data_IF_288756465517
#
_entry.id   IF_288756465517
#
_cell.length_a   1.000
_cell.length_b   1.000
_cell.length_c   1.000
_cell.angle_alpha   90.00
_cell.angle_beta   90.00
_cell.angle_gamma   90.00
#
_symmetry.space_group_name_H-M   'P 1'
#
loop_
_entity.id
_entity.type
_entity.pdbx_description
1 polymer ?
#
# COMPACT_ATOMS: atom_id res chain seq x y z
N UNK A 1 7.25 -11.66 8.98
CA UNK A 1 6.71 -10.59 8.54
C UNK A 1 5.87 -11.30 6.72
N UNK A 2 6.22 -12.07 6.41
CA UNK A 2 6.46 -12.21 4.83
C UNK A 2 5.12 -13.48 4.34
N UNK A 3 5.49 -14.34 5.58
CA UNK A 3 4.33 -15.93 5.89
C UNK A 3 3.17 -14.98 6.11
N UNK A 4 2.96 -14.81 7.22
CA UNK A 4 1.41 -14.04 7.73
C UNK A 4 0.62 -12.93 6.33
N UNK A 5 1.78 -12.23 5.59
CA UNK A 5 1.52 -11.50 4.92
C UNK A 5 0.80 -12.31 3.65
N UNK A 6 1.28 -13.24 3.28
CA UNK A 6 0.95 -14.11 2.33
C UNK A 6 -0.01 -15.55 2.78
N UNK A 7 -0.39 -15.28 3.92
CA UNK A 7 -1.45 -15.74 4.68
C UNK A 7 -3.10 -14.66 4.07
N UNK A 8 -2.59 -13.85 3.64
CA UNK A 8 -3.92 -13.17 3.50
C UNK A 8 -3.80 -12.43 1.75
N UNK A 9 -2.73 -12.34 1.69
CA UNK A 9 -2.71 -11.78 0.18
C UNK A 9 -1.52 -13.29 -0.99
N UNK A 10 -2.14 -13.26 -1.63
CA UNK A 10 -2.21 -14.47 -2.79
C UNK A 10 -0.88 -13.88 -3.66
N UNK A 11 -0.67 -12.63 -3.70
CA UNK A 11 0.24 -12.18 -4.60
C UNK A 11 0.91 -10.82 -4.08
N UNK A 12 1.72 -11.38 -4.15
CA UNK A 12 2.85 -10.68 -3.03
C UNK A 12 4.16 -10.56 -3.66
N UNK A 13 4.67 -9.47 -4.19
CA UNK A 13 5.88 -9.11 -5.36
C UNK A 13 6.74 -8.48 -4.05
N UNK A 14 7.73 -8.38 -4.04
CA UNK A 14 9.02 -7.48 -3.03
C UNK A 14 9.92 -6.75 -3.81
N UNK A 15 10.32 -5.75 -3.67
CA UNK A 15 11.49 -5.26 -4.25
C UNK A 15 12.42 -4.59 -2.79
N UNK A 16 13.11 -4.41 -3.54
CA UNK A 16 14.81 -3.80 -2.74
C UNK A 16 14.95 -2.16 -3.12
N UNK A 17 14.86 -2.30 -4.13
CA UNK A 17 15.19 -1.21 -5.19
C UNK A 17 13.76 -0.31 -5.50
N UNK A 18 13.87 1.17 -5.16
CA UNK A 18 12.65 2.15 -5.35
C UNK A 18 12.54 2.29 -6.81
N UNK A 19 13.60 2.38 -7.58
CA UNK A 19 13.45 2.56 -9.30
C UNK A 19 12.35 1.40 -10.12
N UNK A 20 13.21 -0.17 -9.64
CA UNK A 20 12.60 -1.40 -10.07
C UNK A 20 10.94 -1.51 -9.71
N UNK A 21 10.57 -1.12 -8.37
CA UNK A 21 9.40 -1.26 -7.77
C UNK A 21 8.57 -0.23 -8.80
N UNK A 22 9.07 1.47 -8.80
CA UNK A 22 8.27 2.05 -9.49
C UNK A 22 7.91 1.58 -10.81
N UNK A 23 8.95 1.15 -12.19
CA UNK A 23 8.94 0.92 -12.32
C UNK A 23 8.03 -0.34 -13.36
N UNK A 24 7.65 -1.54 -11.89
CA UNK A 24 6.82 -2.54 -12.21
C UNK A 24 5.25 -1.33 -12.38
N UNK A 25 4.86 -0.53 -11.50
CA UNK A 25 3.86 -0.04 -10.89
C UNK A 25 3.54 0.68 -12.56
N UNK A 26 4.43 0.86 -12.94
CA UNK A 26 3.97 1.92 -14.14
C UNK A 26 3.62 1.13 -15.37
N UNK A 27 4.24 0.11 -15.46
CA UNK A 27 4.44 -1.08 -16.93
C UNK A 27 3.28 -1.97 -16.42
N UNK A 28 2.30 -2.13 -15.22
CA UNK A 28 0.83 -2.46 -15.48
C UNK A 28 -0.10 -1.95 -15.78
N UNK A 29 -1.11 -2.72 -16.04
CA UNK A 29 -2.30 -2.01 -16.88
C UNK A 29 -2.84 -1.01 -15.70
N UNK A 30 -3.42 0.13 -16.35
CA UNK A 30 -4.58 1.27 -15.51
C UNK A 30 -5.23 0.24 -14.79
N UNK A 31 -6.12 -0.65 -15.34
CA UNK A 31 -6.87 -1.55 -14.97
C UNK A 31 -6.52 -2.22 -13.34
N UNK A 32 -5.26 -2.28 -13.05
CA UNK A 32 -4.89 -3.18 -12.04
C UNK A 32 -4.71 -2.57 -11.04
N UNK A 33 -5.21 -3.04 -9.52
CA UNK A 33 -5.35 -2.24 -8.66
C UNK A 33 -4.22 -3.20 -7.63
N UNK A 34 -3.88 -2.42 -7.37
CA UNK A 34 -2.42 -2.36 -6.66
C UNK A 34 -2.36 -2.13 -4.71
N UNK A 35 -1.65 -2.39 -4.00
CA UNK A 35 -1.79 -1.89 -2.29
C UNK A 35 -0.19 -2.43 -2.52
N UNK A 36 0.40 -1.45 -1.94
CA UNK A 36 1.63 -0.73 -1.99
C UNK A 36 2.22 -0.68 -0.31
N UNK A 37 2.64 -1.86 0.54
CA UNK A 37 3.69 -1.43 1.85
C UNK A 37 5.04 -1.39 1.21
N UNK A 38 5.33 -0.07 2.02
CA UNK A 38 6.56 0.37 2.46
C UNK A 38 7.04 0.60 3.30
N UNK A 39 8.57 0.89 3.55
CA UNK A 39 9.43 1.37 4.76
C UNK A 39 9.27 2.84 4.61
N UNK A 40 9.58 3.47 6.00
CA UNK A 40 9.45 4.94 5.83
C UNK A 40 10.42 5.36 5.04
N UNK A 41 11.52 4.52 4.79
CA UNK A 41 12.37 5.88 3.64
C UNK A 41 11.91 6.01 2.25
N UNK A 42 11.77 4.24 1.89
CA UNK A 42 11.18 4.17 0.46
C UNK A 42 10.23 4.92 0.36
N UNK A 43 9.21 5.43 1.34
CA UNK A 43 7.88 5.34 1.16
C UNK A 43 7.80 7.13 0.31
N UNK A 44 8.86 7.76 1.58
CA UNK A 44 9.27 9.23 1.44
C UNK A 44 9.82 9.37 -0.13
N UNK A 45 10.56 8.38 -0.76
CA UNK A 45 11.12 8.87 -2.12
C UNK A 45 9.90 8.32 -3.30
N UNK A 46 8.79 6.92 -3.00
CA UNK A 46 8.36 6.48 -3.84
C UNK A 46 7.33 6.85 -4.52
N UNK A 47 6.45 7.47 -2.92
CA UNK A 47 5.07 7.90 -3.17
C UNK A 47 4.66 9.03 -3.54
N UNK A 48 5.70 10.26 -3.40
CA UNK A 48 5.56 11.05 -4.38
C UNK A 48 5.57 11.17 -5.90
N UNK A 49 6.10 10.07 -6.19
CA UNK A 49 6.15 9.72 -8.18
C UNK A 49 5.12 8.99 -8.47
N UNK A 50 4.52 7.94 -8.05
CA UNK A 50 3.16 7.47 -7.92
C UNK A 50 1.91 7.51 -7.75
N UNK A 51 1.98 8.50 -6.39
CA UNK A 51 0.41 8.57 -5.71
C UNK A 51 -0.61 9.23 -6.45
N UNK A 52 -0.19 9.29 -7.75
CA UNK A 52 -1.39 10.22 -8.49
C UNK A 52 -1.64 9.12 -9.65
N UNK A 53 -0.53 7.55 -9.74
CA UNK A 53 -0.94 6.25 -10.54
C UNK A 53 -2.15 6.21 -10.20
N UNK A 54 -3.54 5.61 -10.95
CA UNK A 54 -4.48 4.85 -10.46
C UNK A 54 -4.52 3.58 -10.46
N UNK A 55 -2.74 2.74 -10.84
CA UNK A 55 -3.04 1.52 -10.04
C UNK A 55 -2.80 1.50 -8.77
N UNK A 56 -2.07 2.34 -8.17
CA UNK A 56 -2.11 2.61 -6.69
C UNK A 56 -3.17 2.98 -5.88
N UNK A 57 -4.00 1.92 -5.31
CA UNK A 57 -5.23 2.43 -4.62
C UNK A 57 -4.88 2.42 -2.86
N UNK A 58 -4.21 2.08 -2.57
CA UNK A 58 -3.65 2.08 -0.87
C UNK A 58 -2.40 1.67 -0.40
N UNK A 59 -1.60 3.02 0.06
CA UNK A 59 -0.25 2.53 0.58
C UNK A 59 -0.63 2.38 2.08
N UNK A 60 0.53 1.69 2.54
CA UNK A 60 0.55 1.51 4.12
C UNK A 60 2.27 1.36 4.30
N UNK A 61 2.28 2.61 4.91
CA UNK A 61 3.93 2.74 5.72
C UNK A 61 4.25 1.91 7.10
N UNK A 62 5.11 1.01 6.65
CA UNK A 62 5.70 0.04 7.86
C UNK A 62 6.90 0.71 8.25
N UNK A 63 7.12 1.33 9.40
CA UNK A 63 8.24 1.89 10.12
C UNK A 63 8.16 2.19 11.75
N UNK A 64 9.39 1.60 12.17
CA UNK A 64 9.98 2.28 13.45
C UNK A 64 9.38 3.64 14.04
N UNK A 65 9.48 4.71 13.32
CA UNK A 65 9.44 5.84 13.32
C UNK A 65 8.05 6.78 12.96
N UNK A 66 7.15 6.39 13.62
CA UNK A 66 5.66 6.62 13.23
C UNK A 66 5.69 8.68 12.95
N UNK A 67 6.14 9.19 13.88
CA UNK A 67 6.12 10.81 14.17
C UNK A 67 6.66 11.16 12.69
N UNK A 68 7.89 11.11 12.09
CA UNK A 68 8.80 11.75 11.33
C UNK A 68 7.79 10.96 9.78
N UNK A 69 6.90 9.94 9.81
CA UNK A 69 6.87 9.82 8.87
C UNK A 69 5.40 9.72 8.44
N UNK A 70 4.60 10.10 9.75
CA UNK A 70 3.31 11.00 9.47
C UNK A 70 3.05 12.34 9.03
N UNK A 71 4.66 13.04 8.49
CA UNK A 71 4.57 14.47 8.46
C UNK A 71 4.51 14.47 6.91
N UNK A 72 5.03 13.45 6.27
CA UNK A 72 5.07 13.76 4.71
C UNK A 72 3.71 12.72 4.02
N UNK A 73 3.49 11.73 4.84
CA UNK A 73 1.96 10.58 4.44
C UNK A 73 0.83 11.09 4.32
N UNK A 74 1.11 12.27 5.73
CA UNK A 74 -0.61 12.91 5.69
C UNK A 74 -0.65 14.02 4.54
N UNK A 75 -0.19 14.02 3.40
CA UNK A 75 -0.06 14.74 1.79
C UNK A 75 -0.57 14.17 0.89
N UNK A 76 -0.48 12.87 1.35
CA UNK A 76 -1.22 12.03 0.50
C UNK A 76 -2.06 11.14 0.81
N UNK A 77 -3.45 11.13 0.39
CA UNK A 77 -4.82 10.38 0.34
C UNK A 77 -4.81 9.02 0.38
N UNK A 78 -3.90 8.64 -0.84
CA UNK A 78 -3.55 7.22 -0.58
C UNK A 78 -2.79 6.29 0.33
N UNK A 79 -2.30 7.21 1.12
CA UNK A 79 -1.34 6.31 2.41
C UNK A 79 -2.81 6.56 3.61
N UNK A 80 -2.89 5.21 3.50
CA UNK A 80 -3.78 4.71 4.66
C UNK A 80 -3.66 4.55 6.19
N UNK A 81 -2.52 4.64 6.49
CA UNK A 81 -1.77 4.20 7.84
C UNK A 81 -0.11 4.04 7.61
N UNK A 82 0.58 5.32 8.88
CA UNK A 82 2.08 4.79 9.32
C UNK A 82 1.92 3.63 10.93
N UNK A 83 2.28 2.40 10.53
CA UNK A 83 1.95 1.18 11.21
C UNK A 83 3.42 0.96 11.92
N UNK A 84 3.34 0.80 12.96
CA UNK A 84 5.11 0.32 13.31
C UNK A 84 4.72 -1.45 13.71
N UNK A 85 3.92 -2.02 13.93
CA UNK A 85 3.23 -3.28 14.14
C UNK A 85 2.92 -4.11 12.74
N UNK A 86 3.52 -5.22 12.62
CA UNK A 86 2.75 -6.44 11.47
C UNK A 86 1.46 -6.77 12.11
N UNK A 87 0.91 -6.81 13.19
CA UNK A 87 -0.54 -7.08 13.86
C UNK A 87 -1.45 -5.84 13.25
N UNK A 88 -1.12 -4.71 13.40
CA UNK A 88 -2.04 -3.71 12.85
C UNK A 88 -1.68 -3.06 11.53
N UNK A 89 -0.61 -3.67 10.60
CA UNK A 89 -0.90 -3.53 9.17
C UNK A 89 -1.47 -4.57 8.45
N UNK A 90 -1.41 -6.03 9.42
CA UNK A 90 -2.48 -7.12 8.84
C UNK A 90 -3.69 -6.47 9.00
N UNK A 91 -4.50 -6.15 10.32
CA UNK A 91 -5.47 -6.08 10.36
C UNK A 91 -5.98 -4.70 9.76
N UNK A 92 -5.46 -3.74 9.54
CA UNK A 92 -5.70 -2.73 8.64
C UNK A 92 -5.86 -2.86 6.87
N UNK A 93 -5.07 -3.89 6.35
CA UNK A 93 -5.21 -4.64 5.04
C UNK A 93 -6.39 -5.48 4.90
N UNK A 94 -6.53 -6.44 5.84
CA UNK A 94 -7.58 -6.90 6.02
C UNK A 94 -9.15 -6.18 6.04
N UNK A 95 -9.23 -4.98 6.83
CA UNK A 95 -10.22 -4.70 7.14
C UNK A 95 -10.34 -3.59 5.58
N UNK A 96 -9.89 -2.80 5.44
CA UNK A 96 -9.77 -1.81 3.91
C UNK A 96 -9.90 -3.00 2.76
N UNK A 97 -9.80 -3.98 2.90
CA UNK A 97 -9.79 -5.14 1.73
C UNK A 97 -11.09 -5.63 1.45
N UNK A 98 -11.80 -5.78 3.19
CA UNK A 98 -13.42 -5.87 2.98
C UNK A 98 -13.96 -4.89 2.35
N UNK A 99 -14.05 -3.97 2.63
CA UNK A 99 -14.62 -2.65 2.16
C UNK A 99 -14.44 -2.32 1.19
N UNK A 100 -13.42 -2.98 0.06
CA UNK A 100 -12.82 -2.44 -1.22
C UNK A 100 -13.88 -3.64 -2.37
N UNK A 101 -14.33 -4.77 -1.14
CA UNK A 101 -15.00 -5.99 -1.98
C UNK A 101 -16.39 -5.62 -1.64
N UNK A 102 -16.86 -4.80 -0.67
CA UNK A 102 -18.79 -4.32 -0.99
C UNK A 102 -18.75 -3.32 -1.73
N UNK A 103 -17.74 -2.36 -1.82
CA UNK A 103 -17.99 -1.01 -3.26
C UNK A 103 -17.52 -1.75 -4.32
N UNK A 104 -16.87 -2.61 -4.64
CA UNK A 104 -17.02 -3.13 -6.06
C UNK A 104 -18.33 -4.10 -6.39
N UNK A 105 -18.99 -5.13 -5.50
CA UNK A 105 -20.12 -5.48 -5.49
C UNK A 105 -20.92 -4.31 -6.14
N UNK A 106 -21.65 -4.23 -7.14
CA UNK A 106 -22.47 -3.43 -7.29
C UNK A 106 -24.09 -3.43 -6.36
N UNK A 107 -24.29 -2.41 -5.89
CA UNK A 107 -25.55 -2.28 -4.83
C UNK A 107 -26.30 -3.04 -5.93
N UNK A 108 -26.93 -4.38 -5.77
CA UNK A 108 -27.89 -4.87 -6.31
C UNK A 108 -29.20 -4.27 -5.89
N UNK A 109 -29.65 -3.51 -7.00
CA UNK A 109 -31.23 -3.15 -7.41
C UNK A 109 -31.80 -3.54 -7.81
#
# INVERSE_FOLDING_TARGET
TEQKLRSIINNLKKFQDVKQCQKYIEERSKNDRLVMIVSGQFGREIVPSIHKLRQVISTYVYCFDKVRNKQWSDKFAKVKAVVTELGELIARIKADHKIQKIVEEPLSI
#
